data_IF_393080042928
#
_entry.id   IF_393080042928
#
_cell.length_a   1.000
_cell.length_b   1.000
_cell.length_c   1.000
_cell.angle_alpha   90.00
_cell.angle_beta   90.00
_cell.angle_gamma   90.00
#
_symmetry.space_group_name_H-M   'P 1'
#
loop_
_entity.id
_entity.type
_entity.pdbx_description
1 polymer ?
#
# COMPACT_ATOMS: atom_id res chain seq x y z
N UNK A 1 32.83 -9.39 2.30
CA UNK A 1 31.21 -9.89 3.02
C UNK A 1 30.51 -9.45 3.08
N UNK A 2 29.48 -10.01 2.06
CA UNK A 2 28.25 -9.19 1.65
C UNK A 2 27.33 -9.42 3.05
N UNK A 3 26.56 -8.33 3.75
CA UNK A 3 25.97 -8.34 4.76
C UNK A 3 23.92 -8.75 4.16
N UNK A 4 23.81 -9.95 4.62
CA UNK A 4 22.49 -10.60 4.55
C UNK A 4 21.30 -9.99 5.01
N UNK A 5 21.27 -8.43 4.77
CA UNK A 5 20.31 -8.06 5.82
C UNK A 5 18.81 -8.86 5.48
N UNK A 6 18.19 -9.62 6.01
CA UNK A 6 16.83 -10.59 6.21
C UNK A 6 15.71 -10.46 5.73
N UNK A 7 15.54 -10.76 5.10
CA UNK A 7 14.28 -10.55 4.60
C UNK A 7 13.17 -10.57 5.71
N UNK A 8 13.54 -11.64 6.62
CA UNK A 8 12.85 -11.66 8.14
C UNK A 8 12.73 -10.13 8.53
N UNK A 9 13.32 -9.15 8.69
CA UNK A 9 13.05 -7.61 8.87
C UNK A 9 11.73 -6.89 8.68
N UNK A 10 11.09 -7.41 7.35
CA UNK A 10 9.86 -6.91 6.40
C UNK A 10 8.64 -7.80 7.42
N UNK A 11 8.69 -8.49 8.33
CA UNK A 11 7.66 -9.45 8.87
C UNK A 11 7.08 -9.54 9.92
N UNK A 12 8.51 -8.62 10.86
CA UNK A 12 8.07 -9.03 12.21
C UNK A 12 7.01 -7.65 12.98
N UNK A 13 7.01 -7.15 11.95
CA UNK A 13 5.62 -5.66 12.68
C UNK A 13 4.73 -5.89 12.40
N UNK A 14 4.08 -7.54 12.78
CA UNK A 14 2.61 -8.20 12.72
C UNK A 14 1.84 -7.97 13.63
N UNK A 15 1.85 -6.73 14.52
CA UNK A 15 0.95 -6.68 15.78
C UNK A 15 -0.17 -7.02 15.00
N UNK A 16 -0.63 -7.86 15.66
CA UNK A 16 -2.52 -8.70 15.93
C UNK A 16 -2.49 -8.19 17.34
N UNK A 17 -2.61 -7.41 17.53
CA UNK A 17 -3.33 -6.78 19.19
C UNK A 17 -4.71 -6.11 18.79
N UNK A 18 -5.53 -7.09 18.81
CA UNK A 18 -6.99 -6.60 19.27
C UNK A 18 -8.09 -7.64 20.21
N UNK A 19 -7.78 -8.00 21.14
CA UNK A 19 -8.48 -8.17 22.25
C UNK A 19 -10.03 -7.75 22.44
N UNK A 20 -11.00 -8.36 21.70
CA UNK A 20 -12.35 -7.60 21.90
C UNK A 20 -13.31 -8.31 22.56
N UNK A 21 -13.62 -8.56 24.20
CA UNK A 21 -14.10 -9.26 24.63
C UNK A 21 -15.89 -9.47 24.15
N UNK A 22 -16.01 -10.53 24.00
CA UNK A 22 -17.95 -10.93 23.23
C UNK A 22 -18.64 -11.05 24.58
N UNK A 23 -19.62 -9.54 24.12
CA UNK A 23 -20.47 -9.43 24.94
C UNK A 23 -21.96 -9.53 23.89
N UNK A 24 -22.88 -10.15 23.78
CA UNK A 24 -24.03 -10.40 22.99
C UNK A 24 -25.32 -10.42 23.02
N UNK A 25 -25.61 -8.97 23.18
CA UNK A 25 -26.83 -8.72 23.01
C UNK A 25 -27.45 -7.37 22.54
N UNK A 26 -27.24 -7.34 21.02
CA UNK A 26 -27.38 -6.26 20.39
C UNK A 26 -27.14 -6.32 19.03
N UNK A 27 -27.04 -7.32 18.27
CA UNK A 27 -25.72 -8.04 17.57
C UNK A 27 -26.54 -7.17 15.70
N UNK A 28 -27.99 -6.76 15.64
CA UNK A 28 -27.99 -6.70 14.26
C UNK A 28 -27.14 -5.44 13.69
N UNK A 29 -28.25 -4.51 14.42
CA UNK A 29 -28.23 -3.13 14.32
C UNK A 29 -26.78 -2.21 14.81
N UNK A 30 -26.14 -2.63 15.70
CA UNK A 30 -25.11 -2.64 16.00
C UNK A 30 -23.73 -2.84 15.39
N UNK A 31 -24.06 -4.06 14.69
CA UNK A 31 -23.49 -4.50 13.83
C UNK A 31 -23.32 -3.80 12.17
N UNK A 32 -24.03 -3.90 11.85
CA UNK A 32 -24.34 -2.97 10.66
C UNK A 32 -23.74 -1.65 10.73
N UNK A 33 -23.95 -0.85 11.74
CA UNK A 33 -22.89 0.21 12.59
C UNK A 33 -21.73 0.65 12.23
N UNK A 34 -20.89 -0.68 13.15
CA UNK A 34 -19.26 -1.36 12.99
C UNK A 34 -18.61 -1.75 12.02
N UNK A 35 -20.09 -2.07 11.10
CA UNK A 35 -19.28 -2.66 9.61
C UNK A 35 -18.94 -1.42 8.64
N UNK A 36 -20.04 -0.01 8.97
CA UNK A 36 -19.78 0.94 8.10
C UNK A 36 -18.71 1.95 8.65
N UNK A 37 -18.42 1.94 10.04
CA UNK A 37 -17.38 2.76 10.42
C UNK A 37 -16.10 1.93 9.98
N UNK A 38 -15.97 0.33 10.20
CA UNK A 38 -14.75 -0.27 9.87
C UNK A 38 -14.40 0.02 8.40
N UNK A 39 -15.41 0.29 7.21
CA UNK A 39 -15.43 0.30 6.06
C UNK A 39 -14.97 1.59 6.06
N UNK A 40 -15.42 2.81 6.11
CA UNK A 40 -15.32 3.90 6.18
C UNK A 40 -13.53 4.33 7.05
N UNK A 41 -13.40 3.81 7.46
CA UNK A 41 -11.68 3.60 8.43
C UNK A 41 -11.04 3.02 7.28
N UNK A 42 -11.08 1.96 6.85
CA UNK A 42 -10.51 1.16 5.86
C UNK A 42 -10.28 2.59 4.16
N UNK A 43 -11.32 3.00 3.94
CA UNK A 43 -11.32 3.78 3.10
C UNK A 43 -10.33 5.01 3.41
N UNK A 44 -10.89 5.49 4.98
CA UNK A 44 -9.62 6.88 4.83
C UNK A 44 -8.32 6.30 4.87
N UNK A 45 -8.17 5.29 5.38
CA UNK A 45 -6.44 4.77 5.58
C UNK A 45 -5.98 4.37 4.64
N UNK A 46 -6.20 3.99 3.24
CA UNK A 46 -5.97 4.03 1.86
C UNK A 46 -5.94 5.29 1.02
N UNK A 47 -6.78 6.18 1.36
CA UNK A 47 -7.13 8.04 0.71
C UNK A 47 -5.61 8.10 1.62
N UNK A 48 -5.43 8.10 2.34
CA UNK A 48 -3.86 8.83 3.87
C UNK A 48 -2.72 8.43 3.22
N UNK A 49 -2.53 6.94 2.58
CA UNK A 49 -1.95 6.04 2.06
C UNK A 49 -1.51 6.92 0.54
N UNK A 50 -2.81 6.93 -0.34
CA UNK A 50 -2.18 7.58 -1.62
C UNK A 50 -1.69 9.03 -1.59
N UNK A 51 -2.32 9.50 -0.54
CA UNK A 51 -1.96 11.22 -0.41
C UNK A 51 -0.39 11.29 0.11
N UNK A 52 0.03 10.53 1.16
CA UNK A 52 1.52 10.66 1.45
C UNK A 52 2.10 9.95 -0.26
N UNK A 53 2.38 9.24 -0.39
CA UNK A 53 2.29 8.68 -2.00
C UNK A 53 2.75 9.80 -3.04
N UNK A 54 1.63 10.22 -3.25
CA UNK A 54 2.04 11.46 -3.78
C UNK A 54 2.91 12.43 -3.56
N UNK A 55 3.70 12.35 -2.38
CA UNK A 55 4.58 13.08 -2.45
C UNK A 55 6.16 12.65 -2.66
N UNK A 56 6.01 11.25 -2.96
CA UNK A 56 7.20 10.38 -2.82
C UNK A 56 8.22 10.57 -4.42
N UNK A 57 7.61 11.37 -5.19
CA UNK A 57 8.40 11.69 -6.22
C UNK A 57 9.42 13.07 -6.12
N UNK A 58 9.35 14.05 -4.91
CA UNK A 58 9.88 15.11 -4.27
C UNK A 58 9.90 14.92 -2.98
N UNK A 59 10.43 13.96 -2.65
CA UNK A 59 10.96 13.54 -1.16
C UNK A 59 12.54 13.26 -1.37
N UNK A 60 13.22 13.44 -1.05
CA UNK A 60 14.99 13.45 -1.49
C UNK A 60 15.60 12.28 -0.28
N UNK A 61 14.86 12.09 0.46
CA UNK A 61 15.60 10.88 1.43
C UNK A 61 14.95 9.77 1.68
N UNK A 62 15.94 9.21 0.74
CA UNK A 62 15.36 7.78 0.19
C UNK A 62 14.84 6.31 1.26
N UNK A 63 15.22 6.83 2.47
CA UNK A 63 14.79 5.66 3.82
C UNK A 63 12.93 6.25 3.89
N UNK A 64 12.89 7.17 3.93
CA UNK A 64 11.46 8.07 4.04
C UNK A 64 10.92 7.76 2.73
N UNK A 65 11.27 7.63 1.24
CA UNK A 65 10.46 7.35 0.55
C UNK A 65 10.25 5.56 0.37
N UNK A 66 11.12 4.70 0.73
CA UNK A 66 10.73 3.05 1.17
C UNK A 66 9.59 3.28 2.21
N UNK A 67 9.91 3.96 2.99
CA UNK A 67 8.56 4.21 4.43
C UNK A 67 7.74 4.58 3.54
N UNK A 68 7.07 5.55 2.75
CA UNK A 68 5.97 5.53 2.19
C UNK A 68 5.44 4.65 1.45
N UNK A 69 6.65 4.19 0.43
CA UNK A 69 6.39 2.79 -0.30
C UNK A 69 5.71 1.56 0.71
N UNK A 70 6.42 1.60 1.25
CA UNK A 70 6.03 0.37 2.44
C UNK A 70 4.62 0.47 3.05
N UNK A 71 3.69 1.51 3.23
CA UNK A 71 2.63 2.07 3.77
C UNK A 71 2.04 1.93 3.09
N UNK A 72 2.24 2.25 1.74
CA UNK A 72 1.40 2.13 0.58
C UNK A 72 0.74 0.86 0.07
N UNK A 73 1.94 0.00 -0.03
CA UNK A 73 1.78 -1.13 -0.26
C UNK A 73 0.64 -1.97 0.47
N UNK A 74 1.32 -1.71 2.69
CA UNK A 74 -0.06 -2.42 3.23
C UNK A 74 -1.57 -2.25 2.98
N UNK A 75 -1.63 -0.04 2.60
CA UNK A 75 -3.48 -0.09 2.19
C UNK A 75 -3.66 -0.36 0.92
N UNK A 76 -2.96 -0.88 0.56
CA UNK A 76 -3.53 -1.56 -0.73
C UNK A 76 -3.79 -2.79 -0.32
N UNK A 77 -3.43 -3.64 -0.28
CA UNK A 77 -3.47 -4.87 0.33
C UNK A 77 -4.25 -5.34 1.12
N UNK A 78 -4.62 -4.69 2.15
CA UNK A 78 -5.44 -4.41 3.17
C UNK A 78 -6.99 -3.97 2.67
N UNK A 79 -7.01 -3.05 1.98
CA UNK A 79 -8.46 -2.08 1.77
C UNK A 79 -8.54 -1.67 0.38
N UNK A 80 -8.10 -2.34 -0.48
CA UNK A 80 -8.00 -2.10 -1.85
C UNK A 80 -8.83 -3.28 -3.06
N UNK A 81 -9.14 -4.18 -1.72
CA UNK A 81 -9.74 -5.60 -2.27
C UNK A 81 -10.93 -5.58 -2.53
N UNK A 82 -11.68 -4.47 -1.82
CA UNK A 82 -13.16 -4.08 -2.16
C UNK A 82 -13.87 -3.42 -3.27
N UNK A 83 -14.93 -3.39 -3.94
CA UNK A 83 -15.22 -2.41 -5.34
C UNK A 83 -14.87 -0.79 -4.80
N UNK A 84 -15.01 -0.73 -3.84
CA UNK A 84 -15.13 1.11 -3.68
C UNK A 84 -13.24 1.32 -3.55
N UNK A 85 -12.45 0.55 -2.98
CA UNK A 85 -11.08 0.37 -2.55
C UNK A 85 -10.52 0.45 -4.17
N UNK A 86 -10.70 -0.37 -4.99
CA UNK A 86 -10.52 -0.90 -5.94
C UNK A 86 -10.47 0.38 -7.26
N UNK A 87 -11.99 0.87 -7.36
CA UNK A 87 -12.48 2.14 -7.95
C UNK A 87 -11.64 3.22 -7.95
N UNK A 88 -11.07 3.44 -6.38
CA UNK A 88 -10.53 4.18 -5.97
C UNK A 88 -8.92 4.72 -6.10
N UNK A 89 -8.27 2.99 -6.48
CA UNK A 89 -7.12 2.99 -6.91
C UNK A 89 -6.51 2.56 -8.04
N UNK A 90 -8.15 2.39 -9.04
CA UNK A 90 -8.13 2.59 -10.31
C UNK A 90 -7.58 4.35 -10.85
N UNK A 91 -8.42 5.07 -10.20
CA UNK A 91 -8.92 6.22 -10.15
C UNK A 91 -7.46 6.84 -9.77
N UNK A 92 -6.41 6.34 -9.16
CA UNK A 92 -5.19 7.25 -8.76
C UNK A 92 -3.89 6.73 -8.95
N UNK A 93 -4.35 5.80 -9.86
CA UNK A 93 -3.10 4.64 -10.58
C UNK A 93 -1.92 5.93 -11.58
N UNK A 94 -2.40 6.43 -12.53
CA UNK A 94 -1.59 7.05 -13.32
C UNK A 94 -0.85 8.54 -12.52
N UNK A 95 -1.86 9.01 -11.86
CA UNK A 95 -1.54 10.97 -11.26
C UNK A 95 -1.11 10.33 -9.97
N UNK A 96 -0.72 8.92 -8.99
CA UNK A 96 0.42 8.76 -8.04
C UNK A 96 1.13 7.23 -7.49
N UNK A 97 0.22 6.51 -7.83
CA UNK A 97 0.92 4.99 -7.97
C UNK A 97 1.91 4.74 -8.15
N UNK A 98 1.83 5.33 -9.49
CA UNK A 98 3.20 4.90 -10.78
C UNK A 98 3.94 5.71 -10.41
N UNK A 99 3.80 7.15 -10.83
CA UNK A 99 5.04 8.34 -10.62
C UNK A 99 5.70 7.58 -9.14
N UNK A 100 5.14 7.14 -7.80
CA UNK A 100 5.45 7.33 -6.50
C UNK A 100 6.31 6.12 -6.80
N UNK A 101 6.15 4.53 -7.51
CA UNK A 101 6.68 3.80 -7.75
C UNK A 101 8.80 3.71 -8.11
N UNK A 102 8.24 4.62 -10.03
CA UNK A 102 8.97 4.83 -10.50
C UNK A 102 10.06 5.67 -10.31
N UNK A 103 9.61 6.62 -9.01
CA UNK A 103 10.66 7.10 -8.25
C UNK A 103 11.70 6.67 -7.46
N UNK A 104 10.99 5.45 -6.84
CA UNK A 104 11.84 4.36 -6.16
C UNK A 104 12.80 3.56 -7.25
N UNK A 105 12.47 3.00 -8.52
CA UNK A 105 12.64 2.20 -9.62
C UNK A 105 13.99 3.06 -10.02
N UNK A 106 14.27 4.21 -10.54
CA UNK A 106 15.33 4.54 -10.94
C UNK A 106 16.29 4.27 -10.63
N UNK A 107 17.23 3.72 -11.24
CA UNK A 107 18.58 3.45 -11.53
C UNK A 107 19.75 4.29 -10.96
N UNK A 108 20.59 4.04 -10.00
CA UNK A 108 21.63 5.35 -9.50
C UNK A 108 21.41 6.05 -8.53
N UNK A 109 19.93 6.30 -8.15
CA UNK A 109 19.85 6.49 -7.27
C UNK A 109 18.57 6.13 -5.48
N UNK A 110 17.84 5.07 -6.05
CA UNK A 110 17.27 4.67 -5.29
C UNK A 110 18.44 3.38 -4.98
N UNK A 111 18.11 3.21 -3.45
CA UNK A 111 18.63 1.59 -2.76
C UNK A 111 17.65 0.53 -2.69
N UNK A 112 18.64 -0.62 -2.52
CA UNK A 112 17.64 -2.31 -2.81
C UNK A 112 16.26 -2.03 -2.14
N UNK A 113 16.17 -1.74 -0.75
CA UNK A 113 15.09 -1.62 -0.23
C UNK A 113 14.15 -0.76 -0.74
N UNK A 114 14.17 0.18 -1.34
CA UNK A 114 12.71 1.23 -1.93
C UNK A 114 12.95 0.67 -3.28
N UNK A 115 13.68 0.10 -4.06
CA UNK A 115 13.61 -0.72 -5.42
C UNK A 115 12.44 -1.67 -5.31
N UNK A 116 12.80 -3.03 -4.25
CA UNK A 116 11.79 -3.61 -4.00
C UNK A 116 10.63 -3.37 -3.29
N UNK A 117 10.51 -2.31 -2.18
CA UNK A 117 9.14 -1.65 -1.86
C UNK A 117 8.67 -1.31 -3.07
N UNK A 118 8.88 -0.97 -4.17
CA UNK A 118 8.13 -0.56 -5.59
C UNK A 118 7.48 -1.51 -6.15
N UNK A 119 8.38 -2.17 -5.85
CA UNK A 119 8.31 -3.74 -6.82
C UNK A 119 6.79 -4.24 -6.41
N UNK A 120 6.98 -3.89 -4.86
CA UNK A 120 5.66 -4.63 -4.32
C UNK A 120 4.13 -4.10 -4.39
N UNK A 121 4.61 -2.62 -4.42
CA UNK A 121 3.03 -1.66 -5.03
C UNK A 121 2.76 -2.31 -6.21
N UNK A 122 3.89 -2.39 -7.07
CA UNK A 122 3.10 -2.86 -8.51
C UNK A 122 2.59 -3.52 -8.81
N UNK A 123 3.14 -4.84 -7.97
CA UNK A 123 2.51 -6.20 -8.02
C UNK A 123 1.70 -6.45 -7.50
N UNK A 124 1.03 -5.87 -6.27
CA UNK A 124 -0.05 -5.57 -5.34
C UNK A 124 -1.36 -5.05 -6.10
N UNK A 125 -0.93 -4.14 -6.78
CA UNK A 125 -1.13 -3.12 -7.37
C UNK A 125 -2.45 -3.88 -8.79
N UNK A 126 -1.49 -4.74 -9.69
CA UNK A 126 -1.79 -5.36 -10.37
C UNK A 126 -2.36 -6.77 -10.45
N UNK A 127 -2.33 -7.11 -8.97
CA UNK A 127 -3.20 -8.20 -8.66
C UNK A 127 -4.81 -7.56 -8.40
N UNK A 128 -4.88 -6.96 -7.64
CA UNK A 128 -6.12 -5.97 -7.42
C UNK A 128 -6.72 -5.54 -8.10
N UNK A 129 -6.07 -4.84 -9.20
CA UNK A 129 -6.85 -3.89 -10.57
C UNK A 129 -7.46 -5.12 -11.60
N UNK A 130 -6.60 -6.00 -11.79
CA UNK A 130 -6.74 -6.93 -12.64
C UNK A 130 -6.60 -6.66 -13.84
N UNK A 131 -5.92 -7.44 -14.89
CA UNK A 131 -5.52 -6.83 -16.63
C UNK A 131 -3.65 -7.12 -16.44
N UNK A 132 -3.71 -6.92 -18.11
CA UNK A 132 -2.32 -6.66 -18.29
C UNK A 132 -2.11 -5.04 -18.44
N UNK A 133 -1.04 -5.25 -17.33
CA UNK A 133 -0.22 -3.92 -17.13
C UNK A 133 1.26 -3.95 -17.68
N UNK A 134 1.47 -4.78 -18.76
CA UNK A 134 2.91 -4.83 -19.66
C UNK A 134 2.88 -3.54 -19.70
N UNK A 135 2.15 -2.84 -20.59
CA UNK A 135 2.69 -1.32 -20.74
C UNK A 135 3.15 -0.35 -19.78
N UNK A 136 3.25 -0.14 -18.59
CA UNK A 136 3.65 0.31 -17.71
C UNK A 136 4.99 -0.07 -17.06
N UNK A 137 5.54 -1.88 -17.07
CA UNK A 137 6.44 -1.94 -17.23
C UNK A 137 7.30 -1.65 -18.08
N UNK A 138 6.98 -1.34 -19.71
CA UNK A 138 7.65 -1.07 -21.09
C UNK A 138 8.06 0.35 -20.03
N UNK A 139 6.95 0.93 -19.39
CA UNK A 139 7.95 2.80 -19.13
C UNK A 139 8.83 3.15 -18.80
N UNK A 140 9.27 2.13 -18.45
CA UNK A 140 10.72 2.21 -16.79
C UNK A 140 11.78 2.51 -18.02
N UNK A 141 12.11 3.41 -18.51
CA UNK A 141 13.50 3.55 -19.12
C UNK A 141 14.13 4.12 -18.40
#
# INVERSE_FOLDING_TARGET
VADSMSVQSFMEDFDTGDDAGFDSAGAEEASASRAAVSAAARQSSLADAISVASTIPTEKRSAKREQYLRKLFKAITQYATGEQGREYLYAKLDDVVIPACFSGLRGGVANPAEQYAACRVLEATSVILGGDMDDYCEAID
#
